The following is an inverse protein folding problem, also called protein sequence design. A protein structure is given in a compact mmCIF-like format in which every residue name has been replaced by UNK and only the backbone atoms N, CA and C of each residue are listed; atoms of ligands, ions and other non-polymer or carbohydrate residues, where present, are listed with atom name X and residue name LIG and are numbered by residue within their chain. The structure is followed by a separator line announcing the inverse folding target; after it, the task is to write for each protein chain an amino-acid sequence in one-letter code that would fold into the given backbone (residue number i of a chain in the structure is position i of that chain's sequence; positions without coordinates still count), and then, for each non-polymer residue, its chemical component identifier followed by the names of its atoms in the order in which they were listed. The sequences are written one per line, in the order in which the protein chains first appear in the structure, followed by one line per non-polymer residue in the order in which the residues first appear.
data_IF_302387925167
#
_entry.id   IF_302387925167
#
_cell.length_a   1.000
_cell.length_b   1.000
_cell.length_c   1.000
_cell.angle_alpha   90.00
_cell.angle_beta   90.00
_cell.angle_gamma   90.00
#
_symmetry.space_group_name_H-M   'P 1'
#
loop_
_entity.id
_entity.type
_entity.pdbx_description
1 polymer ?
#
# COMPACT_ATOMS: atom_id res chain seq x y z
N UNK A 1 -1.85 2.31 17.42
CA UNK A 1 -2.58 3.28 16.65
C UNK A 1 -4.01 2.54 16.34
N UNK A 2 -5.34 2.77 17.04
CA UNK A 2 -6.22 2.10 16.70
C UNK A 2 -6.86 2.32 15.25
N UNK A 3 -6.98 0.43 14.86
CA UNK A 3 -7.66 0.45 13.97
C UNK A 3 -9.29 0.93 13.00
N UNK A 4 -9.03 1.47 12.46
CA UNK A 4 -10.36 1.88 11.53
C UNK A 4 -11.05 0.59 10.73
N UNK A 5 -12.51 0.43 11.17
CA UNK A 5 -13.31 -0.49 10.88
C UNK A 5 -14.28 0.00 9.83
N UNK A 6 -14.77 0.07 8.72
CA UNK A 6 -16.24 0.19 8.36
C UNK A 6 -16.98 -0.63 7.98
N UNK A 7 -17.97 -0.72 8.96
CA UNK A 7 -19.65 -1.92 8.40
C UNK A 7 -20.37 -1.56 7.85
N UNK A 8 -20.85 -2.27 6.43
CA UNK A 8 -21.51 -2.23 5.59
C UNK A 8 -22.69 -3.25 5.68
N UNK A 9 -23.97 -3.09 5.68
CA UNK A 9 -25.21 -3.49 5.78
C UNK A 9 -25.78 -3.67 6.57
N UNK A 10 -27.24 -4.72 6.98
CA UNK A 10 -27.99 -4.32 7.72
C UNK A 10 -27.84 -4.59 9.20
N UNK A 11 -27.10 -5.57 9.71
CA UNK A 11 -25.93 -6.02 10.86
C UNK A 11 -25.08 -4.85 11.31
N UNK A 12 -24.58 -4.12 10.19
CA UNK A 12 -23.53 -3.31 10.46
C UNK A 12 -23.13 -2.47 11.71
N UNK A 13 -24.41 -1.86 12.30
CA UNK A 13 -24.68 -1.44 13.70
C UNK A 13 -24.66 -2.34 15.03
N UNK A 14 -24.76 -3.23 14.97
CA UNK A 14 -24.40 -4.25 16.29
C UNK A 14 -23.28 -5.12 15.60
N UNK A 15 -22.29 -5.31 14.98
CA UNK A 15 -20.79 -5.10 14.29
C UNK A 15 -20.24 -4.37 14.94
N UNK A 16 -20.35 -2.97 14.97
CA UNK A 16 -19.47 -1.87 15.09
C UNK A 16 -19.88 -2.05 16.62
N UNK A 17 -20.78 -1.87 17.47
CA UNK A 17 -20.81 -2.22 18.68
C UNK A 17 -19.78 -3.57 19.07
N UNK A 18 -19.90 -4.28 19.17
CA UNK A 18 -19.23 -5.52 19.45
C UNK A 18 -17.25 -4.89 18.78
N UNK A 19 -17.27 -4.30 17.80
CA UNK A 19 -15.48 -3.64 17.70
C UNK A 19 -15.26 -2.79 18.52
N UNK A 20 -16.02 -1.77 18.81
CA UNK A 20 -16.11 -0.86 19.62
C UNK A 20 -15.53 -1.35 20.86
N UNK A 21 -16.36 -2.28 21.57
CA UNK A 21 -16.28 -2.94 22.54
C UNK A 21 -14.15 -3.55 22.65
N UNK A 22 -14.54 -4.41 21.54
CA UNK A 22 -12.50 -4.79 21.52
C UNK A 22 -11.55 -3.84 21.17
N UNK A 23 -12.13 -2.89 21.15
CA UNK A 23 -10.43 -1.09 20.67
C UNK A 23 -10.81 -1.02 19.41
N UNK A 24 -11.62 -1.36 18.38
CA UNK A 24 -11.56 -0.58 17.15
C UNK A 24 -12.34 0.47 16.89
N UNK A 25 -11.82 1.42 16.20
CA UNK A 25 -12.42 2.74 15.99
C UNK A 25 -13.63 1.94 14.82
N UNK A 26 -14.62 1.69 15.00
CA UNK A 26 -15.50 1.11 14.07
C UNK A 26 -16.60 2.60 13.46
N UNK A 27 -17.10 2.65 12.25
CA UNK A 27 -18.21 2.95 11.57
C UNK A 27 -19.17 1.79 10.77
N UNK A 28 -20.69 2.51 11.58
CA UNK A 28 -21.61 1.51 10.26
C UNK A 28 -22.45 3.08 9.27
N UNK A 29 -22.28 1.75 8.15
CA UNK A 29 -23.25 2.48 6.86
C UNK A 29 -23.66 2.06 6.05
N UNK A 30 -25.13 1.85 5.79
CA UNK A 30 -25.93 1.24 4.68
C UNK A 30 -25.07 0.17 3.67
N UNK A 31 -24.57 1.54 2.58
CA UNK A 31 -23.65 1.01 1.63
C UNK A 31 -22.50 1.43 1.47
N UNK A 32 -21.88 1.03 1.08
CA UNK A 32 -20.08 1.81 0.71
C UNK A 32 -19.98 2.65 -0.31
N UNK A 33 -21.24 3.30 -0.81
CA UNK A 33 -21.05 4.63 -2.03
C UNK A 33 -21.89 5.46 -1.47
N UNK A 34 -22.11 5.85 -0.32
CA UNK A 34 -22.98 6.48 0.45
C UNK A 34 -21.56 7.34 1.71
N UNK A 35 -20.44 6.46 1.95
CA UNK A 35 -19.35 6.37 2.96
C UNK A 35 -17.82 7.06 1.90
N UNK A 36 -17.47 8.15 2.56
CA UNK A 36 -15.93 8.45 1.97
C UNK A 36 -15.00 7.72 3.01
N UNK A 37 -14.97 6.25 2.23
CA UNK A 37 -13.81 5.42 3.45
C UNK A 37 -13.04 5.81 2.97
N UNK A 38 -12.24 7.30 3.65
CA UNK A 38 -10.73 7.64 3.45
C UNK A 38 -10.72 7.31 4.83
N UNK A 39 -9.14 6.59 4.68
CA UNK A 39 -8.26 6.47 6.52
C UNK A 39 -9.11 4.97 6.69
N UNK A 40 -9.44 4.38 6.35
CA UNK A 40 -10.36 3.04 6.75
C UNK A 40 -8.91 2.23 6.74
N UNK A 41 -8.66 1.08 7.58
CA UNK A 41 -7.70 -0.07 7.95
C UNK A 41 -9.03 -1.32 7.09
N UNK A 42 -10.04 -1.39 7.59
CA UNK A 42 -10.28 -3.01 7.18
C UNK A 42 -11.95 -1.99 6.63
N UNK A 43 -12.69 -3.28 6.03
CA UNK A 43 -13.92 -2.96 5.63
C UNK A 43 -15.17 -4.74 6.38
N UNK A 44 -16.02 -4.33 6.22
CA UNK A 44 -16.70 -5.69 6.37
C UNK A 44 -18.32 -6.05 5.96
N UNK A 45 -18.74 -6.29 5.22
CA UNK A 45 -19.71 -6.28 3.85
C UNK A 45 -20.65 -7.39 4.53
N UNK A 46 -21.97 -7.21 5.03
CA UNK A 46 -22.87 -7.85 5.64
C UNK A 46 -24.26 -7.79 4.90
N UNK A 47 -24.81 -8.84 4.89
CA UNK A 47 -26.39 -8.53 4.03
C UNK A 47 -26.91 -7.80 4.81
N UNK A 48 -28.53 -7.14 4.28
CA UNK A 48 -28.69 -7.55 2.70
C UNK A 48 -27.83 -6.51 1.48
N UNK A 49 -26.38 -6.72 0.98
CA UNK A 49 -26.40 -6.47 0.15
C UNK A 49 -26.36 -6.98 -1.11
N UNK A 50 -26.39 -6.27 -2.35
CA UNK A 50 -26.79 -6.47 -3.63
C UNK A 50 -25.29 -7.50 -4.35
N UNK A 51 -24.97 -8.10 -5.08
CA UNK A 51 -24.02 -8.61 -5.47
C UNK A 51 -22.86 -7.42 -5.98
N UNK A 52 -23.68 -6.76 -6.88
CA UNK A 52 -23.20 -5.63 -7.52
C UNK A 52 -22.86 -4.83 -6.74
N UNK A 53 -22.92 -4.56 -5.39
CA UNK A 53 -23.05 -3.94 -4.40
C UNK A 53 -21.56 -4.26 -3.74
N UNK A 54 -21.66 -5.49 -3.44
CA UNK A 54 -20.16 -5.89 -3.11
C UNK A 54 -19.64 -6.51 -3.93
N UNK A 55 -19.77 -6.02 -4.99
CA UNK A 55 -18.48 -6.20 -6.35
C UNK A 55 -17.85 -5.17 -6.09
N UNK A 56 -18.91 -4.24 -6.96
CA UNK A 56 -17.66 -2.49 -6.70
C UNK A 56 -17.30 -1.99 -5.04
N UNK A 57 -17.51 -2.67 -3.80
CA UNK A 57 -17.21 -1.90 -2.93
C UNK A 57 -16.03 -2.68 -2.66
N UNK A 58 -15.70 -4.39 -2.72
CA UNK A 58 -14.74 -4.94 -2.63
C UNK A 58 -13.40 -4.48 -3.82
N UNK A 59 -13.82 -4.23 -5.07
CA UNK A 59 -13.10 -3.99 -5.75
C UNK A 59 -12.44 -2.68 -5.60
N UNK A 60 -13.06 -1.74 -4.98
CA UNK A 60 -12.86 0.16 -4.90
C UNK A 60 -11.81 -0.55 -3.38
N UNK A 61 -12.46 -1.01 -2.62
CA UNK A 61 -11.58 -1.42 -1.14
C UNK A 61 -9.88 -1.90 -1.49
N UNK A 62 -9.84 -2.97 -2.18
CA UNK A 62 -9.02 -3.83 -2.71
C UNK A 62 -7.93 -2.69 -3.20
N UNK A 63 -8.08 -1.94 -4.32
CA UNK A 63 -7.24 -1.10 -5.21
C UNK A 63 -6.59 -0.14 -4.24
N UNK A 64 -7.23 -0.11 -2.87
CA UNK A 64 -7.16 1.43 -1.66
C UNK A 64 -5.48 0.35 -1.06
N UNK A 65 -5.67 -1.15 -0.90
CA UNK A 65 -5.22 -1.59 -0.07
C UNK A 65 -5.99 -2.03 1.39
N UNK A 66 -7.41 -1.66 1.61
CA UNK A 66 -8.11 -1.75 2.59
C UNK A 66 -8.05 -3.61 2.95
N UNK A 67 -8.34 -4.09 4.16
CA UNK A 67 -8.63 -5.44 4.16
C UNK A 67 -10.46 -5.56 4.07
N UNK A 68 -10.96 -6.55 3.77
CA UNK A 68 -12.27 -6.47 3.26
C UNK A 68 -12.03 -8.31 3.45
N UNK A 69 -13.36 -8.13 4.88
CA UNK A 69 -14.42 -9.04 5.04
C UNK A 69 -15.90 -9.23 4.56
N UNK A 70 -16.00 -10.55 3.88
CA UNK A 70 -17.54 -10.60 3.69
C UNK A 70 -18.14 -11.38 4.27
N UNK A 71 -18.79 -11.56 4.83
CA UNK A 71 -19.86 -11.96 5.78
C UNK A 71 -21.36 -12.33 5.44
N UNK A 72 -21.46 -14.19 4.93
CA UNK A 72 -22.97 -14.03 4.27
C UNK A 72 -23.05 -13.59 3.13
N UNK A 73 -22.11 -13.21 2.35
CA UNK A 73 -22.23 -12.66 0.78
C UNK A 73 -20.90 -13.07 0.07
N UNK A 74 -20.83 -13.43 -1.14
CA UNK A 74 -20.03 -14.05 -2.04
C UNK A 74 -18.96 -12.77 -2.51
N UNK A 75 -17.65 -12.62 -2.45
CA UNK A 75 -16.91 -11.39 -3.01
C UNK A 75 -16.49 -11.25 -4.04
N UNK A 76 -16.04 -10.99 -4.65
CA UNK A 76 -15.29 -11.26 -5.90
C UNK A 76 -14.45 -12.25 -6.36
N UNK A 77 -13.75 -13.41 -6.75
CA UNK A 77 -13.00 -14.57 -6.99
C UNK A 77 -11.26 -13.63 -6.87
N UNK A 78 -10.99 -12.80 -7.66
CA UNK A 78 -9.75 -12.13 -7.89
C UNK A 78 -9.56 -10.92 -6.62
N UNK A 79 -10.56 -10.39 -5.43
CA UNK A 79 -10.52 -8.91 -4.76
C UNK A 79 -9.75 -9.22 -3.53
N UNK A 80 -9.22 -10.61 -3.30
CA UNK A 80 -8.66 -10.25 -1.74
C UNK A 80 -9.25 -10.89 -0.75
N UNK A 81 -10.92 -10.44 -1.19
CA UNK A 81 -11.48 -10.66 0.50
C UNK A 81 -11.91 -11.75 1.21
N UNK A 82 -11.28 -11.66 2.16
CA UNK A 82 -11.83 -12.93 3.26
C UNK A 82 -13.35 -13.23 3.28
N UNK A 83 -14.13 -14.61 2.97
CA UNK A 83 -15.43 -15.20 3.11
C UNK A 83 -15.27 -15.18 4.21
N UNK A 84 -16.51 -15.06 4.93
CA UNK A 84 -16.96 -15.95 6.10
C UNK A 84 -18.30 -16.46 5.93
N UNK A 85 -18.84 -17.24 6.29
CA UNK A 85 -20.41 -17.92 6.72
C UNK A 85 -21.24 -16.75 7.55
N UNK A 86 -22.33 -17.20 7.15
CA UNK A 86 -23.26 -16.48 7.90
C UNK A 86 -24.60 -17.57 8.96
N UNK A 87 -24.80 -17.85 9.96
CA UNK A 87 -24.40 -16.77 10.84
C UNK A 87 -22.64 -17.33 11.16
N UNK A 88 -22.22 -15.52 11.55
CA UNK A 88 -20.31 -16.10 12.48
C UNK A 88 -20.48 -15.66 13.56
N UNK A 89 -19.51 -16.60 14.64
CA UNK A 89 -19.18 -15.99 15.80
C UNK A 89 -18.45 -14.67 16.01
N UNK A 90 -18.63 -14.31 17.08
CA UNK A 90 -18.32 -12.83 17.29
C UNK A 90 -16.72 -13.61 17.41
N UNK A 91 -16.20 -14.37 18.00
CA UNK A 91 -14.65 -15.11 17.85
C UNK A 91 -13.69 -14.88 16.53
N UNK A 92 -14.59 -15.64 15.87
CA UNK A 92 -14.33 -16.00 14.76
C UNK A 92 -14.43 -14.67 13.51
N UNK A 93 -15.28 -13.70 13.87
CA UNK A 93 -15.06 -12.31 13.48
C UNK A 93 -13.81 -11.96 13.63
N UNK A 94 -13.90 -11.26 14.52
CA UNK A 94 -12.60 -10.76 15.74
C UNK A 94 -11.42 -11.15 15.25
N UNK A 95 -10.81 -12.53 15.65
CA UNK A 95 -9.89 -13.10 15.32
C UNK A 95 -9.51 -12.57 13.31
N UNK A 96 -10.23 -13.37 12.75
CA UNK A 96 -10.38 -13.25 11.36
C UNK A 96 -10.04 -11.44 10.70
N UNK A 97 -10.68 -10.98 11.51
CA UNK A 97 -10.23 -9.50 11.43
C UNK A 97 -8.73 -8.91 11.78
N UNK A 98 -8.34 -9.34 12.89
CA UNK A 98 -6.97 -9.20 13.61
C UNK A 98 -6.14 -9.56 12.61
N UNK A 99 -6.42 -10.65 11.94
CA UNK A 99 -5.24 -11.73 10.85
C UNK A 99 -5.26 -10.90 9.78
N UNK A 100 -6.41 -10.07 9.23
CA UNK A 100 -6.47 -9.67 7.85
C UNK A 100 -5.86 -8.11 8.02
N UNK A 101 -6.10 -7.31 9.46
CA UNK A 101 -5.01 -6.29 9.41
C UNK A 101 -4.05 -6.42 9.65
N UNK A 102 -3.21 -7.59 10.46
CA UNK A 102 -1.88 -7.71 10.30
C UNK A 102 -1.07 -8.14 8.80
N UNK A 103 -2.01 -9.24 8.03
CA UNK A 103 -1.55 -9.36 7.16
C UNK A 103 -1.30 -8.38 5.37
N UNK A 104 -2.75 -7.28 6.34
CA UNK A 104 -2.48 -5.67 5.28
C UNK A 104 -1.21 -5.27 5.86
N UNK A 105 -0.98 -5.36 7.13
CA UNK A 105 0.60 -4.24 7.23
C UNK A 105 1.44 -4.94 6.75
N UNK A 106 1.71 -6.36 7.09
CA UNK A 106 2.67 -6.94 6.02
C UNK A 106 3.02 -6.82 5.03
N UNK A 107 1.88 -6.77 3.87
CA UNK A 107 1.87 -6.56 2.60
C UNK A 107 2.41 -4.96 2.63
N UNK A 108 1.58 -4.00 3.22
CA UNK A 108 2.64 -2.76 3.39
C UNK A 108 3.90 -2.93 3.28
N UNK A 109 4.45 -3.10 4.28
CA UNK A 109 5.76 -3.14 4.63
C UNK A 109 6.49 -3.35 2.98
N UNK A 110 6.19 -4.97 2.98
CA UNK A 110 7.09 -4.96 1.68
C UNK A 110 6.92 -4.40 0.60
N UNK A 111 5.66 -3.59 0.11
CA UNK A 111 5.29 -3.36 -0.93
C UNK A 111 7.02 -1.87 -1.23
N UNK A 112 6.07 -1.32 0.32
CA UNK A 112 7.56 -0.13 0.21
C UNK A 112 8.64 -0.46 0.23
N UNK A 113 9.06 -1.59 1.14
CA UNK A 113 10.41 -1.71 0.63
C UNK A 113 10.92 -2.54 -0.73
N UNK A 114 9.85 -3.17 -1.22
CA UNK A 114 9.90 -3.05 -2.75
C UNK A 114 9.88 -1.61 -3.25
N UNK A 115 9.11 -1.13 -3.25
CA UNK A 115 9.91 0.57 -3.63
C UNK A 115 10.86 1.10 -3.85
N UNK A 116 11.30 1.00 -2.29
CA UNK A 116 12.31 1.16 -2.22
C UNK A 116 13.82 1.28 -2.72
N UNK A 117 13.69 -0.63 -2.79
CA UNK A 117 14.92 -1.10 -3.72
C UNK A 117 15.04 -0.86 -4.79
N UNK A 118 13.64 -1.31 -5.89
CA UNK A 118 13.27 -0.41 -7.25
C UNK A 118 14.23 0.69 -6.96
N UNK A 119 13.77 1.96 -6.43
CA UNK A 119 14.91 3.27 -6.35
C UNK A 119 16.13 3.22 -6.06
N UNK A 120 16.71 2.40 -5.12
CA UNK A 120 17.52 2.24 -5.19
C UNK A 120 18.39 1.59 -6.10
N UNK A 121 18.32 0.50 -6.93
CA UNK A 121 18.61 -0.06 -8.33
C UNK A 121 18.77 1.17 -9.45
N UNK A 122 17.43 1.94 -9.74
CA UNK A 122 17.22 3.05 -10.37
C UNK A 122 18.13 3.70 -10.42
N UNK A 123 18.59 4.15 -8.72
CA UNK A 123 19.99 5.41 -8.81
C UNK A 123 21.32 4.59 -9.02
N UNK A 124 21.30 3.37 -8.49
CA UNK A 124 22.44 3.09 -9.37
C UNK A 124 22.90 2.80 -10.43
N UNK A 125 21.92 2.04 -11.70
CA UNK A 125 22.02 2.44 -12.90
C UNK A 125 22.25 3.58 -12.97
N UNK A 126 21.73 4.76 -12.78
CA UNK A 126 21.99 5.87 -13.39
C UNK A 126 23.16 6.97 -13.02
N UNK A 127 23.80 6.41 -11.92
CA UNK A 127 25.47 6.78 -11.23
C UNK A 127 26.19 6.09 -12.23
N UNK A 128 25.63 4.69 -12.07
CA UNK A 128 26.83 3.82 -13.42
C UNK A 128 26.87 4.95 -14.93
N UNK A 129 25.61 5.05 -14.84
CA UNK A 129 25.72 5.41 -16.33
C UNK A 129 26.46 7.07 -16.50
N UNK A 130 26.64 7.72 -15.48
CA UNK A 130 27.26 8.80 -15.41
C UNK A 130 28.86 8.36 -14.84
N UNK A 131 29.19 7.34 -14.43
CA UNK A 131 30.71 7.28 -15.15
C UNK A 131 30.85 7.14 -15.63
N UNK A 132 30.18 6.55 -16.70
CA UNK A 132 30.74 5.68 -18.29
C UNK A 132 30.74 6.69 -19.27
N UNK A 133 29.43 8.02 -19.13
CA UNK A 133 30.12 9.07 -19.26
C UNK A 133 31.47 9.66 -19.52
N UNK A 134 31.35 9.63 -17.70
CA UNK A 134 32.66 10.53 -17.34
C UNK A 134 34.16 9.91 -18.46
N UNK A 135 34.29 8.38 -18.04
CA UNK A 135 34.92 7.39 -18.66
C UNK A 135 35.34 8.01 -20.18
N UNK A 136 34.12 7.87 -21.04
CA UNK A 136 33.88 8.19 -22.23
C UNK A 136 34.29 9.80 -22.82
N UNK A 137 33.61 10.20 -22.28
CA UNK A 137 34.00 12.16 -22.68
C UNK A 137 35.28 12.30 -21.98
N UNK A 138 35.45 12.14 -21.13
CA UNK A 138 36.55 13.03 -20.23
C UNK A 138 37.90 11.94 -19.76
N UNK A 139 38.22 10.71 -20.36
CA UNK A 139 38.95 10.26 -20.33
C UNK A 139 38.95 9.36 -18.42
N UNK A 140 38.25 9.23 -18.01
CA UNK A 140 38.36 9.23 -16.56
C UNK A 140 38.48 7.94 -16.27
N UNK A 141 39.62 7.59 -14.92
CA UNK A 141 39.04 6.24 -14.66
C UNK A 141 38.30 6.03 -14.09
N UNK A 142 37.50 4.60 -13.46
CA UNK A 142 36.02 3.98 -12.86
C UNK A 142 36.47 4.75 -11.31
N UNK A 143 37.28 4.56 -10.54
CA UNK A 143 37.90 5.11 -9.91
C UNK A 143 37.46 6.71 -9.24
N UNK A 144 38.34 7.29 -10.21
CA UNK A 144 38.06 8.74 -10.40
C UNK A 144 36.75 9.88 -10.85
N UNK A 145 36.03 8.73 -11.70
CA UNK A 145 35.09 9.06 -12.03
C UNK A 145 33.67 9.12 -10.75
N UNK A 146 34.07 7.63 -9.95
CA UNK A 146 33.14 7.52 -8.52
C UNK A 146 33.60 8.56 -7.93
N UNK A 147 34.60 9.10 -7.38
CA UNK A 147 35.42 10.37 -6.69
C UNK A 147 34.96 11.70 -6.85
N UNK A 148 34.75 11.73 -8.30
CA UNK A 148 34.30 12.93 -8.98
C UNK A 148 32.88 12.79 -8.77
N UNK A 149 31.59 11.98 -8.92
CA UNK A 149 30.68 12.41 -8.39
C UNK A 149 30.35 12.25 -6.82
N UNK A 150 31.11 11.83 -5.94
CA UNK A 150 30.75 11.70 -4.25
C UNK A 150 31.55 13.02 -4.32
N UNK A 151 32.33 12.99 -4.86
CA UNK A 151 32.85 14.95 -4.26
C UNK A 151 32.04 16.15 -4.92
N UNK A 152 31.42 15.84 -6.02
CA UNK A 152 30.37 16.71 -6.12
C UNK A 152 29.28 16.65 -5.42
N UNK A 153 28.99 15.77 -5.06
CA UNK A 153 27.41 15.60 -4.20
C UNK A 153 27.67 16.21 -3.05
N UNK A 154 28.41 15.98 -2.43
CA UNK A 154 29.06 16.44 -0.94
C UNK A 154 29.54 18.13 -0.78
N UNK A 155 29.88 18.50 -1.87
CA UNK A 155 30.29 20.22 -1.93
C UNK A 155 29.11 20.95 -2.51
N UNK A 156 28.14 20.49 -3.15
CA UNK A 156 26.52 20.56 -3.36
C UNK A 156 26.05 20.30 -2.37
N UNK A 157 26.19 19.79 -1.62
CA UNK A 157 24.83 18.73 -0.23
C UNK A 157 23.82 18.55 -1.20
N UNK A 158 24.17 17.69 -2.26
CA UNK A 158 22.89 17.00 -3.37
C UNK A 158 23.17 15.67 -3.13
N UNK A 159 21.94 14.65 -3.40
CA UNK A 159 22.36 14.01 -3.61
C UNK A 159 22.80 12.92 -4.76
N UNK A 160 23.01 11.87 -4.67
CA UNK A 160 24.82 11.58 -6.05
C UNK A 160 24.11 11.43 -7.54
N UNK A 161 22.51 11.10 -7.26
CA UNK A 161 21.58 10.66 -8.48
C UNK A 161 21.15 12.12 -8.81
N UNK A 162 21.24 13.76 -8.43
CA UNK A 162 21.18 14.58 -9.29
C UNK A 162 22.70 15.12 -9.84
N UNK A 163 23.99 14.74 -9.57
CA UNK A 163 25.11 14.74 -9.87
C UNK A 163 24.79 14.14 -10.81
N UNK A 164 24.45 12.72 -11.09
CA UNK A 164 24.10 12.05 -12.37
C UNK A 164 23.64 12.80 -13.36
N UNK A 165 22.47 13.12 -12.95
CA UNK A 165 21.63 13.75 -13.67
C UNK A 165 22.11 14.46 -14.61
N UNK A 166 23.03 15.84 -14.09
CA UNK A 166 23.48 16.77 -14.99
C UNK A 166 25.08 16.75 -15.63
N UNK A 167 25.42 15.33 -14.74
CA UNK A 167 26.36 14.84 -15.84
C UNK A 167 25.81 14.21 -17.29
N UNK A 168 24.86 13.24 -17.06
CA UNK A 168 24.51 13.01 -18.49
C UNK A 168 23.53 13.74 -19.18
N UNK A 169 23.10 15.06 -18.67
CA UNK A 169 22.36 15.96 -18.97
C UNK A 169 23.94 16.97 -20.12
N UNK A 170 24.78 17.13 -19.59
CA UNK A 170 25.54 17.64 -20.01
C UNK A 170 25.99 16.52 -21.47
N UNK A 171 26.78 15.56 -21.14
CA UNK A 171 27.51 14.58 -22.14
C UNK A 171 26.24 13.22 -23.24
N UNK A 172 24.76 13.21 -22.52
CA UNK A 172 23.96 12.65 -23.19
C UNK A 172 22.69 13.37 -23.70
N UNK A 173 22.64 14.20 -24.07
CA UNK A 173 21.91 15.41 -24.66
C UNK A 173 20.28 14.59 -25.38
#
# INVERSE_FOLDING_TARGET
MVAKVLACGGAAKKVCALLTEHGYAARAAREYAQERAEGIDAAILLPPLSAEAVQSAAEALARRGVAVLCVGVRPPEDSGAVQLPSPVSSAVLLQTLAFALEMRARLHALEGENERLKAALGDFKLIDRAKCALIQYLGMTEKDAHRFIEKQAMDRRVPRREIALDILKTYEP
#
